data_IF_567171526183
#
_entry.id   IF_567171526183
#
_cell.length_a   1.000
_cell.length_b   1.000
_cell.length_c   1.000
_cell.angle_alpha   90.00
_cell.angle_beta   90.00
_cell.angle_gamma   90.00
#
_symmetry.space_group_name_H-M   'P 1'
#
loop_
_entity.id
_entity.type
_entity.pdbx_description
1 polymer ?
#
# COMPACT_ATOMS: atom_id res chain seq x y z
N UNK A 1 -23.38 61.95 -40.66
CA UNK A 1 -22.82 61.43 -39.34
C UNK A 1 -23.51 60.08 -39.45
N UNK A 2 -22.88 59.04 -39.03
CA UNK A 2 -23.70 57.30 -39.08
C UNK A 2 -23.37 57.25 -37.14
N UNK A 3 -25.03 56.44 -37.15
CA UNK A 3 -25.14 56.30 -35.65
C UNK A 3 -23.83 54.76 -36.09
N UNK A 4 -23.60 54.36 -34.41
CA UNK A 4 -23.38 52.85 -33.93
C UNK A 4 -24.08 52.23 -33.72
N UNK A 5 -24.72 51.65 -33.98
CA UNK A 5 -25.84 50.37 -33.16
C UNK A 5 -24.90 49.66 -32.29
N UNK A 6 -24.88 50.13 -30.98
CA UNK A 6 -24.40 49.24 -29.97
C UNK A 6 -24.74 48.18 -29.37
N UNK A 7 -24.87 47.07 -30.11
CA UNK A 7 -25.42 46.08 -29.61
C UNK A 7 -25.07 45.53 -28.36
N UNK A 8 -26.01 45.56 -27.38
CA UNK A 8 -26.14 45.41 -25.90
C UNK A 8 -25.48 44.35 -25.27
N UNK A 9 -24.21 44.76 -25.03
CA UNK A 9 -23.38 44.58 -23.82
C UNK A 9 -24.00 44.55 -22.61
N UNK A 10 -25.24 43.09 -22.07
CA UNK A 10 -25.61 42.94 -21.02
C UNK A 10 -24.92 42.51 -20.17
N UNK A 11 -24.56 43.04 -19.03
CA UNK A 11 -23.51 43.02 -17.90
C UNK A 11 -24.23 41.45 -17.50
N UNK A 12 -23.28 40.96 -16.28
CA UNK A 12 -24.01 39.40 -15.52
C UNK A 12 -24.75 40.41 -14.40
N UNK A 13 -25.86 39.53 -14.51
CA UNK A 13 -27.23 40.09 -13.45
C UNK A 13 -26.35 40.06 -12.02
N UNK A 14 -27.03 40.25 -10.88
CA UNK A 14 -26.36 39.93 -9.50
C UNK A 14 -27.08 38.85 -8.54
N UNK A 15 -28.50 38.52 -9.62
CA UNK A 15 -28.97 36.78 -9.56
C UNK A 15 -28.28 35.41 -10.30
N UNK A 16 -27.20 36.19 -11.46
CA UNK A 16 -26.40 35.36 -12.24
C UNK A 16 -25.25 34.59 -11.04
N UNK A 17 -24.59 35.84 -10.29
CA UNK A 17 -23.56 35.69 -9.50
C UNK A 17 -24.32 34.68 -7.93
N UNK A 18 -25.29 34.84 -8.11
CA UNK A 18 -26.12 34.43 -6.82
C UNK A 18 -25.99 32.84 -6.64
N UNK A 19 -27.03 32.90 -7.90
CA UNK A 19 -27.04 31.19 -7.87
C UNK A 19 -25.74 30.44 -8.73
N UNK A 20 -24.97 31.02 -8.91
CA UNK A 20 -23.73 30.50 -9.09
C UNK A 20 -23.20 29.94 -7.58
N UNK A 21 -23.05 30.96 -7.03
CA UNK A 21 -22.69 30.51 -5.49
C UNK A 21 -23.21 29.64 -4.69
N UNK A 22 -24.88 29.36 -4.71
CA UNK A 22 -25.44 28.45 -4.05
C UNK A 22 -25.51 26.97 -4.66
N UNK A 23 -24.70 27.24 -6.32
CA UNK A 23 -24.96 26.03 -6.76
C UNK A 23 -23.41 25.65 -6.44
N UNK A 24 -22.13 26.48 -6.20
CA UNK A 24 -21.18 25.76 -5.72
C UNK A 24 -21.16 25.49 -4.58
N UNK A 25 -21.25 26.16 -3.81
CA UNK A 25 -21.88 25.96 -2.53
C UNK A 25 -22.56 24.21 -2.12
N UNK A 26 -23.58 23.94 -2.62
CA UNK A 26 -23.97 22.63 -2.33
C UNK A 26 -23.18 21.17 -3.16
N UNK A 27 -22.27 21.92 -4.16
CA UNK A 27 -21.82 21.22 -4.81
C UNK A 27 -20.55 20.43 -3.93
N UNK A 28 -19.95 21.85 -3.25
CA UNK A 28 -19.04 21.27 -2.52
C UNK A 28 -19.19 20.87 -1.39
N UNK A 29 -20.26 21.54 -0.62
CA UNK A 29 -20.67 19.90 0.75
C UNK A 29 -21.01 18.75 0.75
N UNK A 30 -20.93 18.17 -0.88
CA UNK A 30 -21.18 16.79 -1.32
C UNK A 30 -19.89 16.07 -1.39
N UNK A 31 -19.24 17.28 -1.62
CA UNK A 31 -18.09 16.02 -2.12
C UNK A 31 -16.64 16.15 -1.50
N UNK A 32 -16.98 17.12 -0.26
CA UNK A 32 -15.29 16.80 0.28
C UNK A 32 -15.33 15.72 1.63
N UNK A 33 -16.60 14.63 1.97
CA UNK A 33 -16.42 13.98 3.27
C UNK A 33 -15.15 12.55 2.96
N UNK A 34 -15.07 12.29 1.92
CA UNK A 34 -14.52 10.98 1.97
C UNK A 34 -13.22 10.35 1.44
N UNK A 35 -12.11 11.42 1.58
CA UNK A 35 -10.95 11.49 1.09
C UNK A 35 -10.08 10.37 2.46
N UNK A 36 -10.41 10.51 3.73
CA UNK A 36 -9.44 10.04 4.66
C UNK A 36 -10.39 8.28 5.06
N UNK A 37 -11.18 8.13 4.85
CA UNK A 37 -11.76 6.36 4.92
C UNK A 37 -11.11 5.54 3.84
N UNK A 38 -10.88 6.02 2.33
CA UNK A 38 -10.55 5.55 1.44
C UNK A 38 -8.68 5.71 1.39
N UNK A 39 -8.14 6.59 2.04
CA UNK A 39 -6.52 6.28 2.58
C UNK A 39 -6.56 5.26 3.50
N UNK A 40 -7.31 5.07 4.65
CA UNK A 40 -7.34 3.86 5.23
C UNK A 40 -7.53 2.85 4.93
N UNK A 41 -8.46 2.33 3.90
CA UNK A 41 -8.49 1.17 3.36
C UNK A 41 -7.03 0.71 2.03
N UNK A 42 -6.93 1.75 1.47
CA UNK A 42 -5.54 1.95 0.93
C UNK A 42 -4.46 1.17 1.92
N UNK A 43 -4.48 2.03 2.68
CA UNK A 43 -3.08 1.25 3.43
C UNK A 43 -3.38 -0.20 3.88
N UNK A 44 -4.67 -0.44 4.55
CA UNK A 44 -5.36 -1.71 4.79
C UNK A 44 -4.61 -3.22 3.84
N UNK A 45 -5.16 -2.33 2.71
CA UNK A 45 -5.03 -3.31 1.20
C UNK A 45 -3.48 -3.57 1.00
N UNK A 46 -2.78 -2.29 1.36
CA UNK A 46 -1.32 -2.93 1.10
C UNK A 46 -0.66 -3.54 1.64
N UNK A 47 -0.87 -3.50 3.50
CA UNK A 47 -0.47 -4.43 4.08
C UNK A 47 -0.82 -5.92 3.97
N UNK A 48 -2.39 -5.90 3.57
CA UNK A 48 -2.29 -7.77 3.06
C UNK A 48 -1.90 -8.40 1.91
N UNK A 49 -1.58 -7.32 1.00
CA UNK A 49 -0.77 -7.69 -0.26
C UNK A 49 0.52 -7.72 -0.04
N UNK A 50 1.10 -6.65 1.08
CA UNK A 50 2.28 -7.68 1.02
C UNK A 50 2.39 -7.96 2.28
N UNK A 51 1.87 -8.23 2.77
CA UNK A 51 1.91 -10.12 3.88
C UNK A 51 1.70 -11.57 2.84
N UNK A 52 1.21 -11.51 1.88
CA UNK A 52 1.14 -12.14 1.09
C UNK A 52 2.24 -12.58 0.70
N UNK A 53 3.18 -11.39 -0.44
CA UNK A 53 4.34 -11.42 -0.73
C UNK A 53 5.48 -11.94 0.04
N UNK A 54 5.41 -11.81 1.57
CA UNK A 54 6.61 -12.07 2.56
C UNK A 54 6.15 -13.86 2.40
N UNK A 55 4.97 -13.96 2.88
CA UNK A 55 4.22 -15.43 2.74
C UNK A 55 5.05 -16.16 1.69
N UNK A 56 4.76 -15.63 1.15
CA UNK A 56 5.16 -15.98 -0.54
C UNK A 56 6.80 -16.77 -0.37
N UNK A 57 6.76 -15.33 -0.26
CA UNK A 57 8.79 -15.28 -0.01
C UNK A 57 9.44 -16.50 1.20
N UNK A 58 8.75 -16.23 2.30
CA UNK A 58 9.37 -17.21 3.57
C UNK A 58 8.86 -19.07 3.06
N UNK A 59 7.99 -19.35 2.28
CA UNK A 59 7.24 -20.34 1.88
C UNK A 59 8.58 -20.47 0.87
N UNK A 60 8.93 -20.08 0.14
CA UNK A 60 9.90 -20.24 -1.33
C UNK A 60 11.12 -21.17 -0.24
N UNK A 61 11.43 -20.32 0.96
CA UNK A 61 13.01 -20.43 1.69
C UNK A 61 12.92 -21.60 2.08
N UNK A 62 11.74 -22.00 2.81
CA UNK A 62 10.95 -22.98 3.73
C UNK A 62 11.26 -24.81 2.72
N UNK A 63 10.95 -24.32 1.28
CA UNK A 63 10.52 -25.44 0.84
C UNK A 63 11.98 -25.35 -0.44
N UNK A 64 12.67 -24.56 -0.06
CA UNK A 64 14.23 -24.69 -0.64
C UNK A 64 15.04 -25.04 0.77
N UNK A 65 14.98 -25.78 1.22
CA UNK A 65 15.76 -25.90 2.34
C UNK A 65 16.38 -25.25 3.45
N UNK A 66 16.41 -24.00 3.38
CA UNK A 66 16.46 -22.81 4.13
C UNK A 66 15.60 -22.83 5.82
N UNK A 67 16.81 -23.00 6.89
CA UNK A 67 16.33 -22.72 8.19
C UNK A 67 15.77 -21.67 8.69
N UNK A 68 14.75 -21.80 8.35
CA UNK A 68 14.03 -20.13 8.75
C UNK A 68 13.46 -19.83 10.24
N UNK A 69 13.26 -21.42 10.95
CA UNK A 69 13.15 -21.68 12.38
C UNK A 69 13.90 -19.81 13.27
N UNK A 70 15.38 -19.86 12.13
CA UNK A 70 16.14 -18.59 13.07
C UNK A 70 15.31 -17.57 12.69
N UNK A 71 13.78 -16.78 11.89
CA UNK A 71 13.43 -15.78 12.37
C UNK A 71 12.80 -15.64 13.78
N UNK A 72 13.22 -14.65 14.55
CA UNK A 72 12.67 -14.87 16.27
C UNK A 72 11.32 -14.04 16.03
N UNK A 73 11.28 -12.97 14.54
CA UNK A 73 10.50 -11.80 14.86
C UNK A 73 10.67 -11.08 13.71
N UNK A 74 9.13 -10.19 13.09
CA UNK A 74 8.89 -9.62 12.21
C UNK A 74 9.93 -9.02 11.38
N UNK A 75 10.58 -8.23 12.40
CA UNK A 75 11.82 -7.24 11.82
C UNK A 75 13.16 -8.10 11.38
N UNK A 76 13.51 -9.04 12.00
CA UNK A 76 14.84 -9.73 11.87
C UNK A 76 14.36 -10.67 10.38
N UNK A 77 13.33 -11.22 10.24
CA UNK A 77 13.08 -11.82 9.05
C UNK A 77 12.60 -10.81 7.47
N UNK A 78 12.21 -9.62 7.49
CA UNK A 78 12.01 -8.55 7.05
C UNK A 78 13.51 -8.30 6.25
N UNK A 79 14.46 -8.07 7.44
CA UNK A 79 16.13 -7.64 7.04
C UNK A 79 16.82 -8.45 6.38
N UNK A 80 16.33 -10.17 6.97
CA UNK A 80 16.89 -11.07 5.95
C UNK A 80 17.02 -11.40 4.71
N UNK A 81 15.34 -10.84 4.51
CA UNK A 81 14.81 -10.91 2.56
C UNK A 81 15.19 -9.61 2.07
N UNK A 82 15.62 -8.85 2.89
CA UNK A 82 16.33 -7.44 2.24
C UNK A 82 17.70 -7.36 2.21
N UNK A 83 18.27 -8.33 3.25
CA UNK A 83 20.25 -8.83 2.82
C UNK A 83 20.08 -9.34 1.79
N UNK A 84 18.24 -9.85 1.12
CA UNK A 84 18.77 -11.40 0.35
C UNK A 84 19.42 -12.77 1.15
N UNK A 85 18.42 -13.94 1.03
CA UNK A 85 18.70 -14.81 1.65
C UNK A 85 18.87 -16.18 0.28
N UNK A 86 20.13 -17.19 0.18
CA UNK A 86 20.69 -17.90 -0.44
C UNK A 86 19.72 -18.79 -0.28
N UNK A 87 19.25 -19.22 -1.53
CA UNK A 87 18.28 -20.99 -1.16
C UNK A 87 19.11 -21.79 -1.89
N UNK A 88 20.08 -23.12 -1.73
CA UNK A 88 21.31 -23.83 -1.64
C UNK A 88 20.23 -24.60 -3.35
N UNK A 89 21.61 -24.96 -4.67
CA UNK A 89 21.19 -25.74 -4.93
C UNK A 89 20.69 -27.18 -4.53
N UNK A 90 19.63 -27.85 -5.71
CA UNK A 90 18.57 -28.60 -5.21
C UNK A 90 19.83 -29.90 -5.93
N UNK A 91 20.68 -29.77 -6.73
CA UNK A 91 21.05 -30.51 -7.93
C UNK A 91 22.89 -30.00 -7.59
N UNK A 92 23.17 -31.41 -7.58
CA UNK A 92 24.87 -31.35 -7.50
C UNK A 92 25.49 -30.32 -8.93
N UNK A 93 26.65 -29.57 -8.42
CA UNK A 93 26.96 -28.37 -9.46
C UNK A 93 25.48 -27.00 -10.04
N UNK A 94 24.51 -26.86 -9.30
CA UNK A 94 23.62 -26.28 -9.38
C UNK A 94 23.83 -24.83 -9.24
N UNK A 95 23.41 -23.65 -9.38
CA UNK A 95 23.52 -22.47 -9.22
C UNK A 95 22.57 -22.13 -8.21
N UNK A 96 22.91 -21.44 -6.85
CA UNK A 96 22.44 -20.86 -5.84
C UNK A 96 21.29 -19.93 -6.14
N UNK A 97 20.11 -19.75 -6.02
CA UNK A 97 19.14 -18.53 -6.36
C UNK A 97 19.35 -17.49 -5.39
N UNK A 98 18.91 -16.50 -4.96
CA UNK A 98 18.63 -15.38 -3.96
C UNK A 98 16.84 -15.26 -4.03
N UNK A 99 16.61 -14.83 -2.83
CA UNK A 99 15.00 -14.52 -2.61
C UNK A 99 15.76 -13.03 -1.61
N UNK A 100 15.23 -12.16 -2.64
CA UNK A 100 15.01 -10.57 -2.06
C UNK A 100 14.15 -9.48 -2.04
N UNK A 101 13.55 -9.23 -0.65
CA UNK A 101 12.92 -8.50 -0.33
C UNK A 101 12.81 -6.56 -0.93
N UNK A 102 12.76 -6.49 -2.40
CA UNK A 102 12.87 -4.87 -2.83
C UNK A 102 12.40 -3.88 -2.53
N UNK A 103 11.10 -4.11 -1.72
CA UNK A 103 10.50 -2.78 -1.06
C UNK A 103 10.70 -2.56 0.40
N UNK A 104 10.51 -1.83 0.62
CA UNK A 104 11.26 -1.43 2.51
C UNK A 104 9.96 -1.62 3.28
N UNK A 105 9.42 -2.62 3.86
CA UNK A 105 8.49 -2.55 4.58
C UNK A 105 8.71 -2.50 6.01
N UNK A 106 8.06 -1.85 6.68
CA UNK A 106 7.66 -1.58 8.06
C UNK A 106 7.34 -2.67 8.72
N UNK A 107 8.61 -3.47 9.58
CA UNK A 107 7.75 -4.47 10.53
C UNK A 107 6.65 -4.47 11.37
N UNK A 108 6.32 -3.48 12.10
CA UNK A 108 5.62 -2.97 12.58
C UNK A 108 4.10 -3.13 12.23
N UNK A 109 3.95 -3.19 10.65
CA UNK A 109 2.33 -3.14 10.28
C UNK A 109 2.27 -4.58 9.92
N UNK A 110 2.73 -5.91 10.50
CA UNK A 110 2.51 -7.03 10.05
C UNK A 110 3.15 -8.17 11.61
N UNK A 111 1.80 -8.90 12.51
CA UNK A 111 1.84 -9.86 13.25
C UNK A 111 3.01 -10.76 12.64
N UNK A 112 3.94 -11.59 13.06
CA UNK A 112 5.03 -12.32 12.79
C UNK A 112 4.88 -13.67 13.82
N UNK A 113 4.54 -15.00 13.03
CA UNK A 113 4.30 -16.15 13.58
C UNK A 113 5.95 -16.86 12.90
N UNK A 114 6.68 -17.20 14.15
CA UNK A 114 7.86 -17.96 13.66
C UNK A 114 8.10 -19.15 13.15
N UNK A 115 8.72 -19.31 12.30
CA UNK A 115 8.53 -21.14 11.66
C UNK A 115 9.07 -22.35 12.46
N UNK A 116 8.70 -23.25 12.44
CA UNK A 116 9.46 -24.40 12.82
C UNK A 116 9.62 -25.24 11.74
N UNK A 117 10.73 -26.42 11.99
CA UNK A 117 11.10 -27.44 11.17
C UNK A 117 10.17 -28.12 10.35
N UNK A 118 8.85 -28.20 10.50
CA UNK A 118 7.67 -28.62 10.07
C UNK A 118 6.93 -27.69 9.20
N UNK A 119 7.17 -25.93 9.59
CA UNK A 119 6.12 -25.30 8.97
C UNK A 119 6.87 -24.09 9.06
N UNK A 120 6.54 -23.09 7.23
CA UNK A 120 7.26 -22.06 7.07
C UNK A 120 6.25 -20.79 8.11
N UNK A 121 7.41 -19.90 8.38
CA UNK A 121 6.56 -18.85 8.73
C UNK A 121 5.87 -18.12 8.19
N UNK A 122 4.62 -17.43 8.99
CA UNK A 122 3.77 -16.38 8.43
C UNK A 122 4.08 -15.19 8.74
N UNK A 123 3.09 -14.01 8.27
CA UNK A 123 2.86 -12.38 8.24
C UNK A 123 1.69 -12.34 8.69
N UNK A 124 0.96 -11.38 8.88
CA UNK A 124 -0.89 -11.37 9.12
C UNK A 124 -0.63 -9.58 9.46
N UNK A 125 -1.55 -9.86 8.32
CA UNK A 125 -1.68 -8.05 8.12
C UNK A 125 -1.95 -7.12 9.19
N UNK A 126 -1.75 -6.08 10.18
CA UNK A 126 -2.38 -5.58 11.01
C UNK A 126 -3.46 -4.35 10.40
N UNK A 127 -4.40 -4.71 10.39
CA UNK A 127 -5.36 -3.63 10.01
C UNK A 127 -5.55 -2.81 11.16
N UNK A 128 -6.75 -1.83 10.71
CA UNK A 128 -7.20 -0.58 11.38
C UNK A 128 -6.20 0.33 11.70
N UNK A 129 -4.87 0.14 11.98
CA UNK A 129 -3.35 0.70 12.60
C UNK A 129 -3.24 1.36 12.25
N UNK A 130 -4.09 3.17 11.71
CA UNK A 130 -3.64 4.23 11.47
C UNK A 130 -2.81 5.03 11.27
N UNK A 131 -2.06 4.66 12.24
CA UNK A 131 -0.53 5.17 12.55
C UNK A 131 0.54 4.37 11.79
N UNK A 132 0.24 2.98 12.03
CA UNK A 132 1.27 2.27 11.30
C UNK A 132 1.27 2.38 9.70
N UNK A 133 2.12 2.47 9.05
CA UNK A 133 2.30 2.44 7.47
C UNK A 133 2.82 1.11 6.71
N UNK A 134 2.52 0.43 6.08
CA UNK A 134 2.64 -0.63 4.99
C UNK A 134 3.90 -0.71 4.96
#
# INVERSE_FOLDING_TARGET
MKPRNLAGRRGFTMAELLIVIVCIGLLASVAVPTVNRVRDALTDHAKVRNADKLNEYMSALYNGGVDTSTYASATAAIDALRSGVEVPATVEGGATMEIRLEKNLNPAAYTFVPGTTDSAPRFTANLGQRNVRP
#
